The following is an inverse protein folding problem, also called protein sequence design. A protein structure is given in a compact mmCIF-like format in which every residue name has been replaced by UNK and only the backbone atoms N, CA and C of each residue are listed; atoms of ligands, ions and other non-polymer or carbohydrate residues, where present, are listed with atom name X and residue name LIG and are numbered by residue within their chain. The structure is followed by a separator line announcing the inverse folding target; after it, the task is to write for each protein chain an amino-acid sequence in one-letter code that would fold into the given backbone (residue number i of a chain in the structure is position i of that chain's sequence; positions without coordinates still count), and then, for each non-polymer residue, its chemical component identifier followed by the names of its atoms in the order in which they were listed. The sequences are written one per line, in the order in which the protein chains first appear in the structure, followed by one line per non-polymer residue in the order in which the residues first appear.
data_IF_274895404978
#
_entry.id   IF_274895404978
#
_cell.length_a   1.000
_cell.length_b   1.000
_cell.length_c   1.000
_cell.angle_alpha   90.00
_cell.angle_beta   90.00
_cell.angle_gamma   90.00
#
_symmetry.space_group_name_H-M   'P 1'
#
loop_
_entity.id
_entity.type
_entity.pdbx_description
1 polymer ?
#
# COMPACT_ATOMS: atom_id res chain seq x y z
N UNK A 1 16.68 -11.01 19.88
CA UNK A 1 17.09 -9.70 19.45
C UNK A 1 15.90 -9.07 19.38
N UNK A 2 15.93 -8.27 19.68
CA UNK A 2 15.16 -6.36 20.01
C UNK A 2 15.47 -5.98 18.76
N UNK A 3 14.43 -5.62 17.83
CA UNK A 3 14.55 -5.20 16.75
C UNK A 3 15.34 -3.94 16.40
N UNK A 4 16.51 -3.56 15.85
CA UNK A 4 17.21 -2.42 15.57
C UNK A 4 16.29 -1.47 15.24
N UNK A 5 15.06 -1.41 14.70
CA UNK A 5 14.97 -0.56 14.09
C UNK A 5 13.83 0.17 14.93
N UNK A 6 14.12 0.91 15.98
CA UNK A 6 13.34 1.51 16.75
C UNK A 6 12.51 2.66 16.11
N UNK A 7 12.83 3.40 15.49
CA UNK A 7 12.01 4.47 14.44
C UNK A 7 11.44 3.84 13.49
N UNK A 8 11.88 3.15 12.47
CA UNK A 8 10.93 2.75 11.40
C UNK A 8 9.82 1.66 12.48
N UNK A 9 10.02 1.00 13.59
CA UNK A 9 8.91 0.81 14.26
C UNK A 9 8.03 1.63 15.19
N UNK A 10 8.59 2.95 15.45
CA UNK A 10 7.74 3.74 15.59
C UNK A 10 6.73 4.62 14.39
N UNK A 11 7.24 4.60 13.37
CA UNK A 11 6.52 5.59 12.18
C UNK A 11 6.22 4.86 11.03
N UNK A 12 6.08 3.43 10.99
CA UNK A 12 6.28 2.47 9.83
C UNK A 12 5.32 0.94 10.47
N UNK A 13 4.86 0.25 9.79
CA UNK A 13 4.65 -0.85 9.93
C UNK A 13 5.24 -1.99 9.60
N UNK A 14 6.19 -3.05 9.68
CA UNK A 14 6.99 -3.93 9.36
C UNK A 14 5.32 -5.19 8.40
N UNK A 15 5.46 -5.22 7.36
CA UNK A 15 4.35 -5.84 6.33
C UNK A 15 4.68 -7.22 6.42
N UNK A 16 5.94 -7.60 6.27
CA UNK A 16 6.86 -8.61 6.45
C UNK A 16 6.35 -9.66 7.78
N UNK A 17 6.83 -9.07 8.81
CA UNK A 17 6.45 -9.36 9.77
C UNK A 17 4.80 -9.84 10.23
N UNK A 18 3.93 -8.53 10.06
CA UNK A 18 2.52 -9.31 10.42
C UNK A 18 1.78 -10.24 8.68
N UNK A 19 2.53 -10.61 7.93
CA UNK A 19 2.61 -11.91 6.89
C UNK A 19 2.43 -12.96 7.56
N UNK A 20 3.83 -12.55 8.96
CA UNK A 20 4.30 -14.02 9.19
C UNK A 20 3.38 -14.35 10.54
N UNK A 21 2.90 -13.05 11.22
CA UNK A 21 1.93 -13.17 11.90
C UNK A 21 0.40 -13.66 11.69
N UNK A 22 0.03 -14.23 10.15
CA UNK A 22 -0.69 -14.16 9.66
C UNK A 22 -1.92 -12.92 10.28
N UNK A 23 -1.68 -11.44 9.85
CA UNK A 23 -2.15 -10.53 9.80
C UNK A 23 -2.70 -9.46 8.76
N UNK A 24 -2.41 -10.35 7.27
CA UNK A 24 -2.14 -9.87 6.37
C UNK A 24 -3.90 -10.65 5.09
N UNK A 25 -4.20 -9.87 4.91
CA UNK A 25 -5.39 -10.38 4.37
C UNK A 25 -5.16 -11.03 2.91
N UNK A 26 -5.80 -12.45 2.53
CA UNK A 26 -5.27 -13.24 1.60
C UNK A 26 -5.26 -12.25 0.17
N UNK A 27 -4.02 -12.41 -0.42
CA UNK A 27 -3.69 -11.89 -1.55
C UNK A 27 -4.23 -12.65 -2.83
N UNK A 28 -5.43 -12.42 -3.68
CA UNK A 28 -6.10 -12.92 -4.33
C UNK A 28 -5.49 -12.17 -6.11
N UNK A 29 -4.55 -13.01 -6.91
CA UNK A 29 -4.71 -12.55 -8.37
C UNK A 29 -3.41 -11.64 -8.36
N UNK A 30 -3.40 -10.80 -8.85
CA UNK A 30 -2.60 -9.45 -9.24
C UNK A 30 -0.86 -10.21 -9.22
N UNK A 31 -0.98 -11.12 -9.48
CA UNK A 31 0.92 -11.86 -9.96
C UNK A 31 1.77 -11.50 -10.92
N UNK A 32 1.59 -10.94 -11.47
CA UNK A 32 2.01 -10.31 -13.00
C UNK A 32 2.46 -8.94 -12.32
N UNK A 33 1.63 -8.05 -11.69
CA UNK A 33 2.32 -6.81 -11.43
C UNK A 33 3.07 -7.11 -9.77
N UNK A 34 3.02 -8.05 -8.99
CA UNK A 34 4.12 -8.55 -7.64
C UNK A 34 5.31 -8.77 -8.59
N UNK A 35 5.39 -9.76 -9.40
CA UNK A 35 6.60 -9.69 -10.16
C UNK A 35 7.01 -8.96 -11.25
N UNK A 36 6.80 -7.96 -11.49
CA UNK A 36 6.63 -6.76 -12.52
C UNK A 36 7.62 -5.92 -10.80
N UNK A 37 7.00 -5.97 -9.82
CA UNK A 37 7.49 -5.40 -8.47
C UNK A 37 8.77 -5.41 -8.72
N UNK A 38 8.94 -6.92 -7.95
CA UNK A 38 10.31 -7.26 -7.84
C UNK A 38 11.27 -7.43 -8.73
N UNK A 39 10.78 -7.33 -10.22
CA UNK A 39 11.46 -7.48 -11.18
C UNK A 39 12.79 -5.64 -11.41
N UNK A 40 11.49 -4.73 -10.85
CA UNK A 40 12.18 -3.17 -11.29
C UNK A 40 12.93 -3.43 -9.84
N UNK A 41 12.41 -3.48 -8.89
CA UNK A 41 13.47 -3.70 -7.19
C UNK A 41 14.80 -4.32 -7.17
N UNK A 42 14.80 -5.22 -8.32
CA UNK A 42 15.92 -5.86 -8.41
C UNK A 42 17.36 -4.99 -9.94
N UNK A 43 16.46 -3.93 -10.39
CA UNK A 43 17.17 -3.40 -11.32
C UNK A 43 18.42 -2.60 -10.97
N UNK A 44 18.94 -2.31 -11.47
CA UNK A 44 20.61 -1.58 -11.24
C UNK A 44 19.81 0.00 -11.11
N UNK A 45 19.35 0.64 -12.21
CA UNK A 45 18.61 1.89 -11.91
C UNK A 45 17.00 2.32 -12.16
N UNK A 46 16.77 3.01 -12.11
CA UNK A 46 15.23 3.23 -11.84
C UNK A 46 14.20 2.10 -10.85
N UNK A 47 14.99 1.69 -9.75
CA UNK A 47 14.59 0.65 -9.57
C UNK A 47 13.49 0.73 -8.26
N UNK A 48 12.89 2.40 -8.27
CA UNK A 48 11.75 2.11 -7.16
C UNK A 48 10.52 2.19 -7.80
N UNK A 49 9.57 0.68 -7.39
CA UNK A 49 8.58 1.01 -8.34
C UNK A 49 7.12 2.21 -7.92
N UNK A 50 6.85 2.55 -8.57
CA UNK A 50 5.69 3.55 -8.58
C UNK A 50 3.87 2.50 -8.93
N UNK A 51 3.30 2.52 -7.73
CA UNK A 51 1.91 1.31 -8.08
C UNK A 51 0.99 2.86 -8.51
N UNK A 52 0.40 2.66 -10.08
CA UNK A 52 -0.66 3.95 -10.67
C UNK A 52 -1.66 3.54 -10.49
N UNK A 53 -2.94 3.93 -9.38
CA UNK A 53 -4.37 3.24 -10.19
C UNK A 53 -4.96 4.08 -9.35
N UNK A 54 -6.88 4.06 -9.64
CA UNK A 54 -8.04 4.60 -9.11
C UNK A 54 -7.51 4.35 -7.43
N UNK A 55 -8.05 4.86 -6.65
CA UNK A 55 -8.25 4.46 -5.41
C UNK A 55 -9.36 3.09 -5.40
N UNK A 56 -8.92 2.26 -4.68
CA UNK A 56 -10.16 1.24 -3.98
C UNK A 56 -9.79 0.23 -5.02
N UNK A 57 -8.51 0.08 -5.96
CA UNK A 57 -8.32 -1.12 -6.63
C UNK A 57 -7.47 -2.19 -6.49
N UNK A 58 -6.79 -1.62 -5.39
CA UNK A 58 -6.35 -2.68 -5.10
C UNK A 58 -3.99 -2.72 -4.80
N UNK A 59 -4.08 -1.30 -4.87
CA UNK A 59 -2.82 -1.10 -4.98
C UNK A 59 -2.26 -1.43 -3.46
N UNK A 60 -2.15 -1.33 -2.28
CA UNK A 60 -1.64 -2.04 -1.57
C UNK A 60 -1.76 -3.31 -0.60
N UNK A 61 -2.46 -4.19 -1.91
CA UNK A 61 -2.29 -5.55 -1.89
C UNK A 61 -1.43 -6.01 -2.83
N UNK A 62 -1.09 -5.09 -3.57
CA UNK A 62 0.09 -5.68 -4.60
C UNK A 62 1.27 -5.75 -3.66
N UNK A 63 1.73 -4.74 -2.59
CA UNK A 63 2.53 -4.31 -1.79
C UNK A 63 3.06 -6.05 -0.42
N UNK A 64 1.89 -6.08 -0.17
CA UNK A 64 1.19 -7.29 0.95
C UNK A 64 1.58 -8.75 0.32
N UNK A 65 1.28 -8.98 -1.36
CA UNK A 65 1.66 -9.92 -1.62
C UNK A 65 3.07 -9.65 -2.17
N UNK A 66 4.06 -8.46 -2.35
CA UNK A 66 5.33 -9.00 -2.36
C UNK A 66 5.71 -9.27 -0.91
N UNK A 67 5.80 -8.67 -0.26
CA UNK A 67 6.07 -8.83 1.44
C UNK A 67 5.73 -10.57 1.87
N UNK A 68 4.43 -10.87 1.50
CA UNK A 68 3.92 -12.42 1.23
C UNK A 68 5.33 -12.99 0.78
N UNK A 69 5.87 -12.61 -0.31
CA UNK A 69 6.46 -13.56 -1.35
C UNK A 69 8.09 -13.80 -1.05
N UNK A 70 8.29 -12.40 -0.09
CA UNK A 70 9.55 -12.71 0.04
C UNK A 70 9.62 -13.50 1.63
N UNK A 71 8.38 -13.46 2.52
CA UNK A 71 8.32 -13.74 4.00
C UNK A 71 8.45 -15.54 3.49
N UNK A 72 8.28 -16.02 2.27
CA UNK A 72 8.26 -17.62 1.65
C UNK A 72 9.24 -17.55 1.01
N UNK A 73 10.11 -16.80 0.62
CA UNK A 73 11.25 -17.18 -0.27
C UNK A 73 11.09 -17.14 -1.98
N UNK A 74 9.99 -16.62 -2.30
CA UNK A 74 9.65 -16.76 -3.64
C UNK A 74 9.86 -15.16 -4.29
N UNK A 75 10.96 -14.81 -3.93
CA UNK A 75 11.57 -13.67 -4.99
C UNK A 75 12.85 -14.16 -5.21
N UNK A 76 14.02 -13.16 -6.31
CA UNK A 76 14.92 -13.60 -6.06
C UNK A 76 15.98 -13.07 -5.44
N UNK A 77 17.36 -13.49 -5.11
CA UNK A 77 18.14 -13.27 -4.15
C UNK A 77 18.70 -12.45 -3.73
N UNK A 78 18.55 -11.50 -4.73
CA UNK A 78 18.54 -10.54 -4.06
C UNK A 78 17.51 -9.38 -2.44
N UNK A 79 16.54 -10.27 -2.75
CA UNK A 79 15.62 -9.95 -2.60
C UNK A 79 14.91 -10.52 -1.07
N UNK A 80 15.70 -11.87 -0.88
CA UNK A 80 15.10 -13.04 -0.16
C UNK A 80 15.47 -12.21 1.44
N UNK A 81 16.20 -11.16 1.63
CA UNK A 81 16.71 -10.95 3.34
C UNK A 81 16.28 -9.63 3.55
N UNK A 82 15.15 -9.35 2.61
CA UNK A 82 14.70 -7.65 2.88
C UNK A 82 13.37 -7.64 3.31
N UNK A 83 13.06 -6.65 3.69
CA UNK A 83 11.64 -6.00 4.74
C UNK A 83 11.35 -4.86 3.87
N UNK A 84 10.13 -5.12 4.00
CA UNK A 84 9.10 -4.01 3.78
C UNK A 84 8.49 -3.55 4.87
N UNK A 85 8.64 -1.99 5.18
CA UNK A 85 7.91 -1.22 6.00
C UNK A 85 7.11 -0.09 5.42
N UNK A 86 5.96 -0.55 5.56
CA UNK A 86 4.62 0.85 5.78
C UNK A 86 5.02 2.22 6.08
N UNK A 87 5.44 3.32 5.19
CA UNK A 87 5.25 4.56 6.42
C UNK A 87 3.98 4.65 6.57
N UNK A 88 4.18 4.90 8.18
CA UNK A 88 2.57 5.43 8.67
C UNK A 88 2.47 6.97 8.94
N UNK A 89 1.95 7.88 8.00
CA UNK A 89 1.69 8.69 7.48
C UNK A 89 1.09 9.46 9.04
N UNK A 90 0.15 8.85 9.43
CA UNK A 90 -0.80 9.42 10.69
C UNK A 90 -0.20 9.52 11.76
N UNK A 91 1.14 8.32 12.20
CA UNK A 91 2.08 8.32 13.22
C UNK A 91 3.21 10.13 13.08
N UNK A 92 3.81 9.71 11.83
CA UNK A 92 4.17 11.40 11.66
C UNK A 92 3.82 12.56 12.04
N UNK A 93 2.56 12.69 11.63
CA UNK A 93 2.18 13.73 11.59
C UNK A 93 1.39 14.30 13.15
N UNK A 94 0.88 12.98 14.30
CA UNK A 94 0.18 12.52 15.07
C UNK A 94 1.40 13.84 16.48
N UNK A 95 1.00 14.48 16.83
CA UNK A 95 1.69 15.55 18.07
C UNK A 95 2.60 16.33 17.21
N UNK A 96 2.44 16.56 16.17
CA UNK A 96 3.75 17.73 15.64
C UNK A 96 3.13 18.69 15.52
N UNK A 97 3.54 19.75 16.16
CA UNK A 97 2.55 21.28 16.71
C UNK A 97 3.61 22.42 15.17
N UNK A 98 4.12 21.71 14.32
CA UNK A 98 5.19 22.25 13.76
C UNK A 98 6.10 22.17 12.65
N UNK A 99 5.76 21.98 11.45
CA UNK A 99 6.60 21.34 10.20
C UNK A 99 8.00 20.90 10.29
N UNK A 100 8.55 21.16 11.40
CA UNK A 100 10.01 21.13 12.22
C UNK A 100 10.33 19.80 12.41
N UNK A 101 8.89 19.64 13.44
CA UNK A 101 8.81 18.16 14.32
C UNK A 101 8.67 16.97 13.03
N UNK A 102 7.63 17.22 11.91
CA UNK A 102 7.65 16.46 11.13
C UNK A 102 8.95 15.66 10.10
N UNK A 103 9.65 17.07 9.69
CA UNK A 103 10.87 16.79 9.16
C UNK A 103 11.89 15.85 9.95
N UNK A 104 12.03 16.09 11.69
CA UNK A 104 13.03 15.87 12.00
C UNK A 104 12.53 14.02 11.95
N UNK A 105 11.05 13.58 12.20
CA UNK A 105 10.64 12.58 12.27
C UNK A 105 10.88 11.92 10.96
N UNK A 106 10.87 11.95 9.75
CA UNK A 106 11.39 11.91 8.38
C UNK A 106 12.35 11.47 8.04
N UNK A 107 13.14 12.48 8.70
CA UNK A 107 14.95 11.94 9.06
C UNK A 107 15.42 10.79 9.57
N UNK A 108 15.03 11.18 10.52
CA UNK A 108 15.18 10.07 11.79
C UNK A 108 15.30 8.40 10.94
N UNK A 109 13.84 8.24 10.63
CA UNK A 109 13.03 7.44 9.42
C UNK A 109 14.46 6.92 8.58
N UNK A 110 14.35 7.97 7.44
CA UNK A 110 16.09 8.00 6.48
C UNK A 110 16.98 7.55 7.12
N UNK A 111 17.44 8.06 8.18
CA UNK A 111 18.91 7.49 8.97
C UNK A 111 18.89 6.22 8.91
N UNK A 112 17.77 5.48 9.27
CA UNK A 112 17.40 4.46 9.98
C UNK A 112 17.79 3.36 8.42
N UNK A 113 16.78 4.19 7.69
CA UNK A 113 16.71 3.08 5.92
C UNK A 113 18.19 3.39 5.47
N UNK A 114 19.13 4.24 5.42
CA UNK A 114 20.02 4.29 5.11
C UNK A 114 21.63 3.26 6.02
N UNK A 115 21.04 3.18 7.72
CA UNK A 115 21.68 2.22 8.30
C UNK A 115 21.64 1.07 7.84
N UNK A 116 20.29 0.58 7.20
CA UNK A 116 20.33 -0.95 6.80
C UNK A 116 20.90 -1.59 5.60
N UNK A 117 21.63 -0.36 5.15
CA UNK A 117 22.26 -1.15 3.86
C UNK A 117 21.37 -1.47 3.04
N UNK A 118 20.33 -0.84 2.35
CA UNK A 118 19.14 -1.58 1.29
C UNK A 118 18.91 -2.70 2.03
N UNK A 119 18.41 -3.05 3.36
CA UNK A 119 17.69 -4.50 3.85
C UNK A 119 16.24 -4.09 3.97
N UNK A 120 16.12 -2.58 4.13
CA UNK A 120 14.63 -2.17 4.17
C UNK A 120 14.02 -1.53 2.73
N UNK A 121 13.41 -1.99 2.31
CA UNK A 121 12.21 -1.25 1.34
C UNK A 121 11.01 -0.25 2.09
N UNK A 122 10.78 0.64 2.01
CA UNK A 122 9.92 1.60 2.18
C UNK A 122 8.70 1.75 1.00
N UNK A 123 7.49 1.29 1.79
CA UNK A 123 6.39 1.40 1.14
C UNK A 123 5.42 2.82 1.79
N UNK A 124 5.28 3.92 0.54
CA UNK A 124 4.70 5.09 0.84
C UNK A 124 3.43 5.06 0.06
N UNK A 125 2.20 5.08 0.96
CA UNK A 125 1.01 5.22 0.13
C UNK A 125 0.86 6.93 0.12
N UNK A 126 -0.26 7.28 -1.21
CA UNK A 126 -0.12 8.69 -1.22
C UNK A 126 0.92 9.11 -1.37
N UNK A 127 1.94 8.77 -2.11
CA UNK A 127 3.65 9.39 -1.99
C UNK A 127 3.68 10.60 -2.76
N UNK A 128 2.64 11.31 -3.34
CA UNK A 128 2.33 12.59 -3.65
C UNK A 128 2.16 13.78 -2.71
N UNK A 129 1.43 13.18 -1.72
CA UNK A 129 1.31 14.06 -0.42
C UNK A 129 2.75 14.48 -0.26
N UNK A 130 3.77 13.57 0.06
CA UNK A 130 4.80 14.40 0.36
C UNK A 130 6.17 14.61 -0.21
N UNK A 131 6.29 14.12 -1.99
CA UNK A 131 7.28 14.79 -2.45
C UNK A 131 6.37 15.57 -3.59
N UNK A 132 5.20 16.17 -3.93
CA UNK A 132 5.29 16.68 -4.88
C UNK A 132 3.68 17.96 -4.49
N UNK A 133 2.53 17.99 -3.72
CA UNK A 133 1.78 18.35 -2.93
C UNK A 133 1.56 19.60 -2.39
N UNK A 134 3.23 19.35 -1.67
CA UNK A 134 3.01 19.96 -0.06
C UNK A 134 4.10 21.99 -1.07
N UNK A 135 3.73 21.96 -2.08
CA UNK A 135 3.87 23.55 -2.44
C UNK A 135 2.53 24.40 -2.35
N UNK A 136 0.98 23.99 -1.82
CA UNK A 136 0.56 25.09 -1.22
C UNK A 136 0.66 24.96 -0.28
N UNK A 137 0.04 26.27 0.64
CA UNK A 137 0.13 26.42 2.10
C UNK A 137 -0.59 25.67 2.59
N UNK A 138 0.28 25.16 3.80
CA UNK A 138 0.10 24.25 4.71
C UNK A 138 0.62 22.70 4.74
N UNK A 139 0.83 22.52 3.77
CA UNK A 139 0.67 20.84 3.30
C UNK A 139 2.38 20.76 3.42
N UNK A 140 2.65 19.80 3.64
CA UNK A 140 4.00 18.82 3.75
C UNK A 140 4.93 17.95 2.90
N UNK A 141 6.01 19.06 2.75
CA UNK A 141 6.74 18.73 1.28
C UNK A 141 7.95 17.78 1.98
N UNK A 142 8.23 16.68 1.92
CA UNK A 142 9.59 15.81 1.95
C UNK A 142 9.94 15.83 0.73
N UNK A 143 9.95 16.12 -0.52
CA UNK A 143 10.52 16.30 -1.60
C UNK A 143 12.13 16.60 -1.12
N UNK A 144 12.86 17.81 -0.66
CA UNK A 144 13.95 17.60 -0.15
C UNK A 144 14.89 16.86 0.57
N UNK A 145 14.23 15.97 1.33
CA UNK A 145 14.66 15.10 1.86
C UNK A 145 14.76 13.34 1.11
N UNK A 146 13.53 13.15 0.54
CA UNK A 146 13.67 12.11 -0.09
C UNK A 146 14.53 12.35 -1.54
N UNK A 147 14.44 13.13 -2.60
CA UNK A 147 15.14 13.17 -3.50
C UNK A 147 16.44 13.20 -3.21
N UNK A 148 17.04 13.56 -2.64
CA UNK A 148 18.73 13.23 -2.34
C UNK A 148 19.00 11.99 -2.47
N UNK A 149 18.51 11.08 -1.76
CA UNK A 149 18.32 9.50 -1.11
C UNK A 149 18.15 8.72 -2.53
N UNK A 150 17.14 9.14 -2.97
CA UNK A 150 16.66 8.18 -3.85
C UNK A 150 18.03 8.16 -5.32
N UNK A 151 17.69 9.31 -5.34
CA UNK A 151 19.00 9.89 -6.45
C UNK A 151 20.54 9.27 -6.31
N UNK A 152 20.67 9.33 -5.26
CA UNK A 152 22.10 8.38 -5.01
C UNK A 152 22.19 6.99 -4.47
N UNK A 153 20.71 6.14 -4.75
CA UNK A 153 20.81 5.01 -4.85
C UNK A 153 20.63 4.27 -3.05
N UNK A 154 20.84 5.20 -2.43
CA UNK A 154 20.90 4.68 -0.70
C UNK A 154 19.81 4.03 -0.35
N UNK A 155 18.25 3.95 -0.78
CA UNK A 155 16.80 3.79 -0.14
C UNK A 155 16.09 3.12 -1.36
N UNK A 156 15.53 2.34 -1.30
CA UNK A 156 14.32 1.38 -2.09
C UNK A 156 12.94 2.05 -1.44
N UNK A 157 12.76 2.85 -2.33
CA UNK A 157 10.97 2.84 -2.21
C UNK A 157 9.84 2.33 -3.09
N UNK A 158 8.76 1.67 -2.17
CA UNK A 158 7.53 1.50 -3.37
C UNK A 158 6.39 2.75 -3.12
N UNK A 159 6.35 3.46 -4.23
CA UNK A 159 5.15 4.38 -3.79
C UNK A 159 3.91 3.72 -4.95
N UNK A 160 2.84 4.42 -3.90
CA UNK A 160 1.39 4.55 -4.38
C UNK A 160 0.83 5.86 -4.72
N UNK A 161 -0.01 5.85 -5.88
CA UNK A 161 -0.65 7.14 -6.44
C UNK A 161 -1.76 6.88 -7.17
N UNK A 162 -2.19 8.03 -7.84
CA UNK A 162 -3.37 8.11 -8.83
C UNK A 162 -2.97 8.32 -9.84
N UNK A 163 -2.97 8.14 -11.44
CA UNK A 163 -2.59 8.32 -12.60
C UNK A 163 -2.36 10.10 -12.74
N UNK A 164 -4.17 10.81 -11.73
CA UNK A 164 -3.09 12.33 -11.79
C UNK A 164 -2.33 12.92 -10.95
N UNK A 165 -2.45 12.39 -10.07
CA UNK A 165 -1.55 12.65 -9.03
C UNK A 165 -0.04 12.23 -9.77
N UNK A 166 0.07 11.07 -9.86
CA UNK A 166 1.78 11.14 -10.65
C UNK A 166 1.56 11.82 -11.86
N UNK A 167 0.84 12.06 -13.09
CA UNK A 167 1.09 12.92 -13.55
C UNK A 167 1.41 14.39 -13.50
N UNK A 168 0.72 14.70 -12.52
CA UNK A 168 0.93 16.59 -12.34
C UNK A 168 2.08 16.82 -11.07
N UNK A 169 2.81 15.58 -10.21
CA UNK A 169 3.38 16.06 -8.92
C UNK A 169 4.65 14.42 -9.68
N UNK A 170 4.86 13.43 -9.75
CA UNK A 170 6.24 12.69 -10.07
C UNK A 170 6.76 12.90 -11.76
N UNK A 171 5.65 12.53 -12.67
CA UNK A 171 5.76 12.32 -14.01
C UNK A 171 6.40 13.97 -14.64
N UNK A 172 6.28 14.60 -14.06
CA UNK A 172 6.82 16.47 -14.58
C UNK A 172 8.20 16.90 -13.75
N UNK A 173 8.50 15.95 -12.92
CA UNK A 173 9.55 15.95 -11.86
C UNK A 173 10.89 15.09 -12.01
N UNK A 174 11.69 15.89 -13.12
CA UNK A 174 13.00 15.06 -13.59
C UNK A 174 14.23 14.06 -12.64
N UNK A 175 13.79 14.69 -11.43
CA UNK A 175 14.65 13.90 -10.65
C UNK A 175 13.70 12.72 -10.09
N UNK A 176 12.15 12.93 -10.17
CA UNK A 176 11.88 11.21 -9.21
C UNK A 176 11.68 10.89 -10.52
N UNK A 177 11.72 11.30 -11.78
CA UNK A 177 10.37 10.46 -13.07
C UNK A 177 11.96 9.17 -12.95
N UNK A 178 13.28 9.73 -12.97
CA UNK A 178 14.62 8.81 -13.53
C UNK A 178 14.42 7.84 -12.14
N UNK A 179 14.09 7.99 -11.02
CA UNK A 179 13.86 7.01 -9.92
C UNK A 179 12.72 5.95 -10.13
N UNK A 180 11.90 6.33 -10.34
CA UNK A 180 10.81 5.45 -10.30
C UNK A 180 10.65 4.94 -11.63
N UNK A 181 10.18 3.70 -11.79
CA UNK A 181 9.20 3.02 -12.51
C UNK A 181 7.85 2.74 -12.39
N UNK A 182 6.98 3.32 -13.31
CA UNK A 182 5.21 2.61 -12.62
C UNK A 182 5.30 1.50 -13.18
N UNK A 183 3.93 1.34 -12.40
CA UNK A 183 3.20 -0.22 -13.01
C UNK A 183 1.66 0.12 -12.68
N UNK A 184 1.17 0.06 -13.67
CA UNK A 184 -0.33 0.32 -14.09
C UNK A 184 -0.83 -0.69 -12.77
N UNK A 185 -1.80 -0.20 -11.97
CA UNK A 185 -3.21 -1.34 -11.27
C UNK A 185 -4.22 -0.83 -11.92
N UNK A 186 -4.93 -1.68 -12.81
CA UNK A 186 -6.17 -1.75 -13.53
C UNK A 186 -7.15 -2.24 -12.28
N UNK A 187 -8.33 -1.40 -12.95
CA UNK A 187 -9.46 -2.28 -11.66
C UNK A 187 -9.81 -3.80 -12.28
N UNK A 188 -10.22 -4.95 -11.02
CA UNK A 188 -10.55 -5.96 -11.50
C UNK A 188 -11.22 -6.39 -12.16
N UNK A 189 -11.81 -7.10 -12.59
CA UNK A 189 -13.00 -7.50 -13.33
C UNK A 189 -14.18 -8.05 -12.32
N UNK A 190 -15.72 -7.72 -12.23
CA UNK A 190 -16.39 -8.46 -11.89
C UNK A 190 -16.09 -9.89 -10.94
N UNK A 191 -15.18 -10.72 -12.28
CA UNK A 191 -14.49 -11.95 -11.67
C UNK A 191 -13.47 -12.44 -10.83
N UNK A 192 -12.97 -11.39 -11.04
CA UNK A 192 -11.48 -11.42 -10.78
C UNK A 192 -12.36 -10.75 -8.81
N UNK A 193 -13.00 -9.91 -9.12
CA UNK A 193 -13.57 -8.91 -7.48
C UNK A 193 -14.34 -10.42 -6.98
N UNK A 194 -15.17 -10.94 -7.39
CA UNK A 194 -15.75 -12.21 -6.51
C UNK A 194 -14.96 -13.21 -6.38
N UNK A 195 -13.63 -13.56 -6.70
CA UNK A 195 -12.47 -14.21 -6.56
C UNK A 195 -12.44 -13.89 -5.18
N UNK A 196 -11.83 -12.42 -4.98
CA UNK A 196 -11.17 -11.57 -3.83
C UNK A 196 -12.33 -11.61 -2.59
N UNK A 197 -13.62 -11.14 -2.80
CA UNK A 197 -14.48 -11.53 -2.22
C UNK A 197 -14.73 -12.76 -1.33
N UNK A 198 -14.53 -13.70 -2.22
CA UNK A 198 -14.54 -15.47 -1.46
C UNK A 198 -13.18 -15.43 -0.52
N UNK A 199 -12.29 -14.93 -0.74
CA UNK A 199 -11.03 -15.00 -0.04
C UNK A 199 -11.09 -14.03 0.97
N UNK A 200 -12.11 -12.84 1.34
CA UNK A 200 -12.31 -12.24 2.47
C UNK A 200 -13.61 -12.48 2.66
N UNK A 201 -14.30 -13.77 2.79
CA UNK A 201 -15.57 -13.82 3.24
C UNK A 201 -15.30 -14.29 4.72
N UNK A 202 -14.56 -15.33 5.29
CA UNK A 202 -14.47 -15.83 6.37
C UNK A 202 -14.58 -14.97 7.27
N UNK A 203 -13.50 -13.85 6.75
CA UNK A 203 -13.01 -12.92 8.17
C UNK A 203 -14.36 -11.28 8.24
N UNK A 204 -14.62 -11.09 7.59
CA UNK A 204 -16.16 -10.57 7.57
C UNK A 204 -17.56 -11.35 8.20
N UNK A 205 -17.52 -12.28 8.19
CA UNK A 205 -17.96 -13.73 8.33
C UNK A 205 -17.80 -13.51 10.18
N UNK A 206 -16.36 -13.91 10.56
CA UNK A 206 -16.26 -13.73 12.03
C UNK A 206 -16.20 -12.33 12.60
N UNK A 207 -16.17 -11.45 11.85
CA UNK A 207 -16.20 -10.23 12.32
C UNK A 207 -17.37 -9.55 12.75
N UNK A 208 -18.33 -9.76 11.58
CA UNK A 208 -19.72 -9.60 12.03
C UNK A 208 -20.60 -10.59 12.45
N UNK A 209 -20.04 -11.53 12.77
CA UNK A 209 -21.00 -13.26 13.24
C UNK A 209 -22.12 -13.36 12.47
N UNK A 210 -21.91 -13.37 11.31
CA UNK A 210 -23.36 -13.68 10.31
C UNK A 210 -22.33 -14.79 9.36
N UNK A 211 -23.55 -15.49 8.24
CA UNK A 211 -23.09 -16.03 7.42
C UNK A 211 -23.05 -15.15 6.29
N UNK A 212 -22.70 -15.46 4.96
CA UNK A 212 -22.22 -14.26 3.78
C UNK A 212 -22.46 -15.46 3.32
N UNK A 213 -23.49 -15.77 2.44
CA UNK A 213 -23.94 -16.51 1.06
C UNK A 213 -23.03 -16.48 -0.29
N UNK A 214 -22.76 -17.29 -1.15
CA UNK A 214 -21.98 -17.04 -2.08
C UNK A 214 -22.93 -16.23 -2.98
N UNK A 215 -24.41 -16.14 -3.23
CA UNK A 215 -24.90 -15.62 -3.74
C UNK A 215 -24.92 -13.67 -3.64
N UNK A 216 -24.36 -13.64 -2.30
CA UNK A 216 -24.52 -12.30 -1.80
C UNK A 216 -23.13 -11.61 -2.16
N UNK A 217 -22.07 -12.68 -2.38
CA UNK A 217 -21.21 -12.29 -3.01
C UNK A 217 -20.93 -11.78 -4.58
N UNK A 218 -21.48 -12.48 -5.15
CA UNK A 218 -21.73 -12.68 -6.62
C UNK A 218 -23.04 -11.52 -6.90
N UNK A 219 -23.32 -11.08 -6.22
CA UNK A 219 -24.88 -9.72 -6.60
C UNK A 219 -23.60 -8.57 -6.15
N UNK A 220 -22.94 -8.54 -5.03
CA UNK A 220 -22.10 -7.83 -4.36
C UNK A 220 -21.46 -7.00 -5.69
N UNK A 221 -20.66 -7.98 -5.96
CA UNK A 221 -19.54 -7.68 -7.54
C UNK A 221 -19.94 -7.03 -8.25
N UNK A 222 -21.45 -7.66 -8.92
CA UNK A 222 -22.24 -7.68 -10.05
C UNK A 222 -23.06 -6.08 -9.73
N UNK A 223 -23.72 -6.14 -8.55
CA UNK A 223 -24.40 -4.80 -8.29
C UNK A 223 -23.57 -3.49 -7.87
N UNK A 224 -22.68 -3.90 -7.92
CA UNK A 224 -21.83 -2.50 -6.71
C UNK A 224 -20.91 -2.42 -8.90
N UNK A 225 -20.90 -3.07 -9.70
CA UNK A 225 -20.33 -2.57 -10.65
C UNK A 225 -21.60 -2.39 -11.73
N UNK A 226 -22.77 -2.56 -11.34
CA UNK A 226 -23.68 -1.69 -12.24
C UNK A 226 -24.07 -0.31 -11.90
N UNK A 227 -24.35 -0.43 -10.31
CA UNK A 227 -25.17 0.92 -9.69
C UNK A 227 -23.84 1.99 -9.10
N UNK A 228 -22.82 1.32 -8.99
CA UNK A 228 -22.22 2.33 -8.07
C UNK A 228 -20.74 3.07 -9.20
N UNK A 229 -20.95 3.82 -9.73
CA UNK A 229 -20.41 4.52 -10.95
C UNK A 229 -18.49 5.05 -10.70
N UNK A 230 -18.86 6.11 -9.13
CA UNK A 230 -18.13 6.58 -8.74
C UNK A 230 -17.00 6.12 -7.85
N UNK A 231 -17.01 4.82 -7.55
CA UNK A 231 -15.99 4.38 -6.92
C UNK A 231 -15.35 2.78 -8.22
N UNK A 232 -14.38 2.26 -7.46
CA UNK A 232 -13.71 0.99 -8.23
C UNK A 232 -13.82 -0.38 -7.48
N UNK A 233 -14.06 -1.49 -8.36
CA UNK A 233 -13.71 -2.71 -7.87
C UNK A 233 -12.34 -2.70 -7.34
N UNK A 234 -11.74 -3.64 -5.93
CA UNK A 234 -13.29 -4.30 -5.36
C UNK A 234 -13.59 -3.75 -4.17
N UNK A 235 -13.01 -2.50 -4.06
CA UNK A 235 -13.07 -2.18 -2.70
C UNK A 235 -14.97 -1.85 -2.25
N UNK A 236 -15.73 -1.29 -3.76
CA UNK A 236 -16.96 -0.87 -3.69
C UNK A 236 -17.96 -2.13 -3.79
N UNK A 237 -17.80 -3.00 -3.95
CA UNK A 237 -17.95 -4.50 -3.26
C UNK A 237 -18.18 -5.11 -2.27
N UNK A 238 -16.33 -4.83 -1.60
CA UNK A 238 -16.09 -5.44 -0.15
C UNK A 238 -16.80 -4.00 0.90
N UNK A 239 -16.93 -3.11 0.26
CA UNK A 239 -18.21 -2.29 1.39
C UNK A 239 -19.46 -2.55 1.10
N UNK A 240 -20.10 -3.00 0.41
CA UNK A 240 -21.47 -3.27 -0.13
C UNK A 240 -21.61 -4.97 1.02
N UNK A 241 -21.19 -5.40 0.77
CA UNK A 241 -20.51 -6.73 1.76
C UNK A 241 -20.44 -6.46 3.50
N UNK A 242 -20.07 -5.62 3.69
CA UNK A 242 -19.21 -5.21 5.04
C UNK A 242 -20.81 -4.20 5.19
N UNK A 243 -20.99 -3.00 5.00
CA UNK A 243 -22.35 -2.45 5.12
C UNK A 243 -23.54 -2.93 5.69
N UNK A 244 -23.99 -4.15 4.40
CA UNK A 244 -25.42 -4.96 4.41
C UNK A 244 -24.94 -6.11 5.41
N UNK A 245 -24.00 -6.54 6.13
CA UNK A 245 -23.68 -7.27 7.40
C UNK A 245 -23.85 -6.90 8.63
N UNK A 246 -23.50 -5.30 8.71
CA UNK A 246 -23.66 -4.48 9.88
C UNK A 246 -24.69 -4.20 10.02
N UNK A 247 -26.09 -3.46 8.93
CA UNK A 247 -27.30 -3.85 9.16
C UNK A 247 -28.08 -5.23 9.57
N UNK A 248 -27.94 -6.16 9.35
CA UNK A 248 -28.25 -7.27 9.26
C UNK A 248 -28.01 -7.55 11.16
N UNK A 249 -26.79 -7.70 11.61
CA UNK A 249 -26.87 -8.07 12.66
C UNK A 249 -27.45 -6.58 13.53
N UNK A 250 -27.25 -5.48 13.15
CA UNK A 250 -28.07 -4.56 14.09
C UNK A 250 -29.15 -4.72 14.22
N UNK A 251 -30.44 -5.54 13.16
CA UNK A 251 -31.63 -5.87 13.28
C UNK A 251 -31.82 -7.09 14.10
N UNK A 252 -30.94 -8.16 13.67
CA UNK A 252 -31.07 -9.25 14.66
C UNK A 252 -30.52 -8.72 16.24
N UNK A 253 -30.33 -7.98 16.56
CA UNK A 253 -30.12 -7.52 17.87
C UNK A 253 -31.36 -6.46 18.62
N UNK A 254 -31.86 -5.87 17.84
CA UNK A 254 -33.01 -5.11 18.08
C UNK A 254 -34.54 -6.08 18.11
N UNK A 255 -34.28 -7.17 18.31
CA UNK A 255 -35.39 -8.71 18.48
C UNK A 255 -35.07 -8.60 19.67
#
# INVERSE_FOLDING_TARGET
PESTYDVLNQFGIDLCNRVSEGKVDPIIGRDSEIRRASQILSRRTKNNPILIGDPGVGKTAVVEGLAERIVKGDVPDDLKDKTIFSLDMGALIAGAKYRGEFEERLKAVVKELEASNGKIILFIDEIHTIVGAGKTDGAMDASNLLKPMLSRGEINVIGATTIDEYRKYIEKDQALERRFQSILIDEPTVEESISILRGLKEKYEIYHKIRIADEAIVSAAILSHRYISDRKLPDKAIDLIDEAAAKIKTEMNSM
#
